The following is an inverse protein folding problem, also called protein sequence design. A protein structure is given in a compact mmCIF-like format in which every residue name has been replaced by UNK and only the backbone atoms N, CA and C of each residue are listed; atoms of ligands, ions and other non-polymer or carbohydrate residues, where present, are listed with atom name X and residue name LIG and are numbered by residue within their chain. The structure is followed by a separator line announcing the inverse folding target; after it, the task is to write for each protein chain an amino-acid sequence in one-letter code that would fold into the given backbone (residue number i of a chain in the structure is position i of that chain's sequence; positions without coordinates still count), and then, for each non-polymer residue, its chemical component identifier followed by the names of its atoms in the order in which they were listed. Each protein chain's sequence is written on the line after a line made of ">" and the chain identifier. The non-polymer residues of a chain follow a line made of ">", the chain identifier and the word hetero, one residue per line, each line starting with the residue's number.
data_IF_725359688948
#
_entry.id   IF_725359688948
#
_cell.length_a   1.000
_cell.length_b   1.000
_cell.length_c   1.000
_cell.angle_alpha   90.00
_cell.angle_beta   90.00
_cell.angle_gamma   90.00
#
_symmetry.space_group_name_H-M   'P 1'
#
loop_
_entity.id
_entity.type
_entity.pdbx_description
1 polymer ?
#
# COMPACT_ATOMS: atom_id res chain seq x y z
N UNK A 1 -20.36 25.95 0.01
CA UNK A 1 -21.06 25.55 0.62
C UNK A 1 -20.89 26.06 1.94
N UNK A 2 -19.98 26.73 2.74
CA UNK A 2 -20.41 26.78 4.43
C UNK A 2 -21.07 28.46 4.40
N UNK A 3 -20.92 28.99 2.89
CA UNK A 3 -21.48 30.57 2.62
C UNK A 3 -23.07 30.39 2.29
N UNK A 4 -23.58 28.80 1.83
CA UNK A 4 -24.93 28.39 1.63
C UNK A 4 -25.47 28.00 2.56
N UNK A 5 -25.50 27.83 3.63
CA UNK A 5 -25.85 27.12 5.08
C UNK A 5 -25.49 25.75 5.36
N UNK A 6 -24.41 24.92 4.79
CA UNK A 6 -24.06 23.88 4.82
C UNK A 6 -23.27 23.94 6.46
N UNK A 7 -23.56 23.18 7.29
CA UNK A 7 -22.43 22.76 8.06
C UNK A 7 -20.96 22.15 7.78
N UNK A 8 -20.35 22.61 8.48
CA UNK A 8 -18.64 22.74 8.59
C UNK A 8 -17.90 21.07 7.98
N UNK A 9 -19.09 19.90 8.56
CA UNK A 9 -19.04 18.84 8.54
C UNK A 9 -19.66 18.08 6.74
N UNK A 10 -20.46 18.80 6.59
CA UNK A 10 -21.54 18.66 5.23
C UNK A 10 -20.47 18.90 4.02
N UNK A 11 -19.76 19.85 4.33
CA UNK A 11 -19.14 20.87 3.55
C UNK A 11 -17.67 20.23 2.95
N UNK A 12 -17.21 19.32 4.24
CA UNK A 12 -16.16 18.75 3.96
C UNK A 12 -16.48 16.97 3.02
N UNK A 13 -17.54 16.56 3.75
CA UNK A 13 -17.90 15.42 2.98
C UNK A 13 -18.21 15.42 1.47
N UNK A 14 -19.20 16.45 1.12
CA UNK A 14 -19.72 16.61 0.52
C UNK A 14 -18.68 17.37 -1.27
N UNK A 15 -17.77 18.16 -0.67
CA UNK A 15 -17.08 18.95 -1.90
C UNK A 15 -15.66 18.62 -1.46
N UNK A 16 -15.04 18.86 -0.28
CA UNK A 16 -13.68 18.66 0.10
C UNK A 16 -12.99 17.34 -0.43
N UNK A 17 -14.13 16.51 0.47
CA UNK A 17 -13.43 15.24 0.20
C UNK A 17 -13.41 14.26 -1.35
N UNK A 18 -14.76 14.57 -2.08
CA UNK A 18 -14.14 13.89 -3.60
C UNK A 18 -13.60 15.06 -4.08
N UNK A 19 -13.28 15.85 -3.99
CA UNK A 19 -12.27 17.02 -4.90
C UNK A 19 -10.69 16.35 -4.53
N UNK A 20 -10.19 16.13 -3.15
CA UNK A 20 -9.29 15.18 -2.89
C UNK A 20 -9.53 13.88 -3.32
N UNK A 21 -10.05 13.19 -3.59
CA UNK A 21 -10.28 12.04 -3.96
C UNK A 21 -9.20 11.36 -4.81
N UNK A 22 -8.57 11.90 -5.43
CA UNK A 22 -7.58 11.57 -6.52
C UNK A 22 -6.26 11.38 -6.07
N UNK A 23 -6.32 12.84 -5.47
CA UNK A 23 -4.82 12.81 -4.75
C UNK A 23 -4.65 11.99 -3.53
N UNK A 24 -5.55 11.81 -2.70
CA UNK A 24 -5.55 10.78 -1.44
C UNK A 24 -5.38 9.46 -2.40
N UNK A 25 -6.05 8.31 -3.00
CA UNK A 25 -5.79 7.22 -3.48
C UNK A 25 -4.05 7.38 -4.24
N UNK A 26 -3.79 8.62 -4.95
CA UNK A 26 -2.21 8.49 -4.70
C UNK A 26 -1.45 8.29 -3.49
N UNK A 27 -1.74 8.99 -3.00
CA UNK A 27 -0.68 8.77 -1.46
C UNK A 27 -1.62 7.35 -0.95
N UNK A 28 -2.20 6.82 -0.88
CA UNK A 28 -2.72 5.28 -0.60
C UNK A 28 -1.63 4.30 -0.92
N UNK A 29 -1.55 4.50 -2.84
CA UNK A 29 -1.07 3.47 -3.74
C UNK A 29 0.74 3.95 -3.12
N UNK A 30 0.80 4.89 -2.97
CA UNK A 30 2.48 5.52 -2.55
C UNK A 30 2.52 4.71 -0.80
N UNK A 31 1.85 4.86 -0.29
CA UNK A 31 1.64 4.41 1.17
C UNK A 31 1.91 2.64 1.21
N UNK A 32 0.61 1.82 0.65
CA UNK A 32 0.92 0.95 0.28
C UNK A 32 1.96 0.16 0.17
N UNK A 33 3.16 0.93 -1.00
CA UNK A 33 4.26 0.05 -1.92
C UNK A 33 5.44 0.27 -1.03
N UNK A 34 5.33 1.28 0.26
CA UNK A 34 6.20 1.69 1.27
C UNK A 34 5.78 0.01 2.28
N UNK A 35 4.91 -0.03 3.05
CA UNK A 35 4.43 -0.94 3.64
C UNK A 35 4.81 -2.67 3.73
N UNK A 36 4.54 -2.47 2.21
CA UNK A 36 4.49 -4.05 2.13
C UNK A 36 5.69 -4.66 1.98
N UNK A 37 6.79 -3.81 1.74
CA UNK A 37 7.99 -3.91 1.50
C UNK A 37 8.77 -3.44 2.70
N UNK A 38 8.27 -3.33 4.03
CA UNK A 38 8.93 -2.78 5.37
C UNK A 38 9.23 -3.84 6.09
N UNK A 39 10.91 -3.95 6.08
CA UNK A 39 11.41 -5.05 6.99
C UNK A 39 11.80 -4.57 8.29
N UNK A 40 12.46 -2.85 8.28
CA UNK A 40 12.69 -2.66 9.47
C UNK A 40 12.04 -2.39 10.68
N UNK A 41 10.86 -2.26 10.56
CA UNK A 41 9.80 -2.06 11.70
C UNK A 41 9.39 -3.31 11.88
N UNK A 42 9.42 -4.45 10.81
CA UNK A 42 9.12 -5.89 10.69
C UNK A 42 9.57 -6.51 11.72
N UNK A 43 11.23 -6.44 11.67
CA UNK A 43 12.29 -7.73 12.29
C UNK A 43 12.15 -7.37 13.77
N UNK A 44 11.91 -5.81 13.88
CA UNK A 44 11.67 -6.06 16.14
C UNK A 44 10.89 -6.70 16.39
N UNK A 45 9.42 -6.64 15.57
CA UNK A 45 7.73 -6.66 16.28
C UNK A 45 7.84 -7.75 15.85
N UNK A 46 8.14 -8.79 14.91
CA UNK A 46 7.41 -10.07 14.53
C UNK A 46 7.27 -11.15 15.49
N UNK A 47 6.49 -12.12 15.85
CA UNK A 47 6.53 -13.25 16.49
C UNK A 47 6.45 -14.40 15.74
N UNK A 48 6.36 -15.68 16.19
CA UNK A 48 6.85 -16.72 14.95
C UNK A 48 4.92 -16.89 14.27
N UNK A 49 4.19 -16.21 14.82
CA UNK A 49 2.68 -16.16 14.10
C UNK A 49 2.34 -14.63 13.12
N UNK A 50 3.28 -14.24 13.29
CA UNK A 50 3.33 -12.40 12.51
C UNK A 50 4.20 -12.63 11.63
N UNK A 51 5.01 -13.46 11.10
CA UNK A 51 6.18 -13.68 10.13
C UNK A 51 5.49 -13.26 8.65
N UNK A 52 6.02 -11.99 8.31
CA UNK A 52 5.51 -11.37 7.12
C UNK A 52 6.84 -11.70 5.58
N UNK A 53 6.09 -11.87 4.99
CA UNK A 53 7.12 -12.39 3.62
C UNK A 53 8.48 -11.86 3.31
N UNK A 54 8.45 -10.55 3.74
CA UNK A 54 9.72 -9.87 4.05
C UNK A 54 10.87 -10.17 4.51
N UNK A 55 10.18 -10.95 6.06
CA UNK A 55 11.21 -11.05 7.67
C UNK A 55 11.08 -12.37 7.21
N UNK A 56 10.41 -13.41 5.88
CA UNK A 56 10.75 -14.49 5.99
C UNK A 56 11.78 -14.55 4.90
N UNK A 57 12.09 -14.27 4.00
CA UNK A 57 13.38 -13.89 3.20
C UNK A 57 14.37 -13.61 4.04
N UNK A 58 14.28 -12.82 4.61
CA UNK A 58 15.19 -12.36 5.48
C UNK A 58 15.95 -13.51 6.02
N UNK A 59 15.16 -13.87 6.75
CA UNK A 59 15.33 -15.18 7.93
C UNK A 59 15.98 -16.32 6.99
N UNK A 60 15.47 -16.38 5.96
CA UNK A 60 16.02 -17.69 5.37
C UNK A 60 17.40 -17.00 4.45
N UNK A 61 17.80 -15.85 3.95
CA UNK A 61 19.01 -15.23 3.72
C UNK A 61 19.85 -15.56 5.04
N UNK A 62 19.88 -14.86 5.96
CA UNK A 62 20.70 -15.24 7.14
C UNK A 62 20.97 -16.79 7.50
N UNK A 63 20.13 -17.60 7.03
CA UNK A 63 20.36 -18.90 7.78
C UNK A 63 21.01 -19.35 6.61
N UNK A 64 21.88 -18.76 5.37
CA UNK A 64 22.06 -19.51 4.01
C UNK A 64 21.59 -20.22 3.22
N UNK A 65 19.73 -20.36 3.36
CA UNK A 65 18.92 -21.10 2.24
C UNK A 65 18.30 -20.24 1.47
N UNK A 66 19.66 -20.21 0.25
CA UNK A 66 19.14 -19.18 -0.75
C UNK A 66 17.99 -19.92 -1.46
N UNK A 67 17.81 -21.14 -1.38
CA UNK A 67 16.70 -22.24 -2.50
C UNK A 67 15.47 -21.14 -2.12
N UNK A 68 15.00 -21.51 -0.79
CA UNK A 68 13.73 -21.16 -0.08
C UNK A 68 13.49 -19.49 -0.05
N UNK A 69 14.84 -18.87 0.04
CA UNK A 69 14.85 -17.29 -0.02
C UNK A 69 14.24 -16.67 -1.54
N UNK A 70 14.66 -17.23 -2.56
CA UNK A 70 14.08 -17.11 -3.67
C UNK A 70 12.53 -17.28 -3.47
N UNK A 71 12.34 -18.36 -3.53
CA UNK A 71 10.92 -18.52 -3.03
C UNK A 71 9.68 -17.50 -3.08
N UNK A 72 10.35 -16.98 -1.38
CA UNK A 72 9.62 -16.19 -0.42
C UNK A 72 9.91 -14.95 -1.25
N UNK A 73 10.77 -14.69 -1.80
CA UNK A 73 11.14 -13.19 -2.14
C UNK A 73 10.26 -13.21 -3.97
N UNK A 74 10.11 -14.31 -4.59
CA UNK A 74 9.48 -14.40 -5.89
C UNK A 74 7.66 -14.44 -5.63
N UNK A 75 7.39 -15.10 -4.46
CA UNK A 75 6.24 -14.78 -3.91
C UNK A 75 5.56 -13.20 -3.53
N UNK A 76 6.65 -12.95 -2.63
CA UNK A 76 6.49 -11.11 -2.70
C UNK A 76 6.45 -10.10 -3.43
N UNK A 77 7.07 -10.81 -4.60
CA UNK A 77 7.43 -9.64 -6.23
C UNK A 77 6.17 -10.00 -6.85
N UNK A 78 5.99 -10.80 -6.76
CA UNK A 78 4.01 -11.43 -7.30
C UNK A 78 3.42 -10.74 -7.02
N UNK A 79 3.21 -10.60 -5.40
CA UNK A 79 2.03 -9.82 -4.66
C UNK A 79 1.87 -8.43 -4.76
N UNK A 80 3.38 -8.25 -5.29
CA UNK A 80 3.63 -6.39 -5.10
C UNK A 80 3.12 -6.07 -6.38
N UNK A 81 3.44 -7.01 -7.23
CA UNK A 81 3.07 -6.27 -8.76
C UNK A 81 1.73 -6.32 -9.21
N UNK A 82 1.16 -7.34 -8.39
CA UNK A 82 -0.27 -7.69 -8.27
C UNK A 82 -0.96 -6.57 -7.72
N UNK A 83 -0.86 -6.48 -6.77
CA UNK A 83 -1.07 -5.56 -6.23
C UNK A 83 -0.99 -4.29 -6.93
N UNK A 84 0.14 -3.85 -7.34
CA UNK A 84 0.09 -2.31 -8.11
C UNK A 84 -0.64 -3.09 -9.31
N UNK A 85 -0.43 -3.78 -10.29
CA UNK A 85 -1.57 -4.00 -11.19
C UNK A 85 -3.03 -3.77 -11.16
N UNK A 86 -3.62 -4.31 -9.97
CA UNK A 86 -4.83 -3.85 -9.74
C UNK A 86 -5.06 -2.44 -9.41
N UNK A 87 -3.87 -1.41 -8.80
CA UNK A 87 -4.27 -0.23 -8.64
C UNK A 87 -4.27 0.65 -9.81
N UNK A 88 -3.59 -0.16 -10.74
CA UNK A 88 -3.13 1.21 -12.18
C UNK A 88 -4.23 0.68 -12.93
N UNK A 89 -5.28 -0.63 -12.54
CA UNK A 89 -6.30 -0.70 -13.66
C UNK A 89 -7.51 0.32 -13.11
N UNK A 90 -7.30 0.22 -11.40
CA UNK A 90 -8.42 0.66 -10.41
C UNK A 90 -8.66 2.45 -11.10
N UNK A 91 -7.04 2.71 -10.80
CA UNK A 91 -6.60 4.17 -11.16
C UNK A 91 -7.30 4.60 -12.94
N UNK A 92 -6.68 3.92 -13.94
CA UNK A 92 -7.14 4.28 -15.04
C UNK A 92 -8.20 4.60 -15.60
N UNK A 93 -9.19 5.00 -14.86
CA UNK A 93 -10.65 5.89 -14.96
C UNK A 93 -10.60 6.65 -14.47
N UNK A 94 -9.55 7.35 -13.90
CA UNK A 94 -9.39 8.78 -13.77
C UNK A 94 -8.37 9.32 -14.52
N UNK A 95 -8.72 9.65 -15.85
CA UNK A 95 -7.56 10.36 -16.81
C UNK A 95 -8.07 11.90 -16.58
N UNK A 96 -6.66 12.35 -15.52
CA UNK A 96 -6.51 13.40 -15.11
C UNK A 96 -7.35 15.02 -16.08
N UNK A 97 -8.73 14.89 -15.71
CA UNK A 97 -9.32 16.07 -16.81
C UNK A 97 -8.88 17.71 -15.80
N UNK A 98 -7.62 18.15 -16.27
CA UNK A 98 -7.13 19.53 -15.67
C UNK A 98 -8.15 20.37 -15.86
#
# INVERSE_FOLDING_TARGET
>A
AISLGASERTAFIRVILPMMGPGVFSGAIMSWITIICELSASIILYTTKTRTLAVAVYSEVVKTNYGNAAVYATILTLTSVISLALFFKLSGKQEISF
#
